data_IF_762936005956
#
_entry.id   IF_762936005956
#
_cell.length_a   1.000
_cell.length_b   1.000
_cell.length_c   1.000
_cell.angle_alpha   90.00
_cell.angle_beta   90.00
_cell.angle_gamma   90.00
#
_symmetry.space_group_name_H-M   'P 1'
#
loop_
_entity.id
_entity.type
_entity.pdbx_description
1 polymer ?
#
# COMPACT_ATOMS: atom_id res chain seq x y z
N UNK A 1 32.29 -0.72 5.38
CA UNK A 1 31.13 -0.11 6.30
C UNK A 1 30.72 0.24 4.89
N UNK A 2 29.54 0.19 4.18
CA UNK A 2 29.10 1.35 3.22
C UNK A 2 28.31 2.47 4.00
N UNK A 3 28.54 3.80 3.40
CA UNK A 3 28.46 5.18 4.19
C UNK A 3 26.53 5.24 4.04
N UNK A 4 26.05 5.87 5.22
CA UNK A 4 24.55 5.85 5.37
C UNK A 4 24.60 6.88 3.51
N UNK A 5 23.27 6.57 2.80
CA UNK A 5 23.06 7.40 1.90
C UNK A 5 21.42 7.19 2.04
N UNK A 6 20.96 7.88 1.10
CA UNK A 6 19.26 8.14 0.39
C UNK A 6 19.33 8.38 -1.00
N UNK A 7 18.78 8.01 -2.09
CA UNK A 7 19.11 7.88 -3.33
C UNK A 7 17.47 7.78 -4.11
N UNK A 8 16.85 8.55 -4.35
CA UNK A 8 15.95 8.65 -5.45
C UNK A 8 16.20 7.63 -6.63
N UNK A 9 14.70 6.72 -6.40
CA UNK A 9 14.47 5.96 -7.42
C UNK A 9 13.91 6.07 -8.89
N UNK A 10 13.11 7.40 -8.46
CA UNK A 10 12.89 8.20 -9.53
C UNK A 10 12.33 9.79 -9.01
N UNK A 11 12.15 10.38 -10.26
CA UNK A 11 11.87 11.59 -9.26
C UNK A 11 10.55 11.89 -8.87
N UNK A 12 9.64 10.64 -9.24
CA UNK A 12 8.37 11.12 -8.10
C UNK A 12 8.09 10.10 -7.10
N UNK A 13 8.64 9.36 -7.26
CA UNK A 13 8.33 8.22 -6.39
C UNK A 13 9.54 7.30 -5.73
N UNK A 14 9.64 6.62 -4.80
CA UNK A 14 10.53 6.27 -3.97
C UNK A 14 12.26 6.27 -4.04
N UNK A 15 12.70 6.12 -2.86
CA UNK A 15 14.09 6.24 -2.46
C UNK A 15 14.28 5.24 -1.83
N UNK A 16 16.13 4.57 -2.19
CA UNK A 16 16.47 3.12 -1.69
C UNK A 16 17.52 4.49 -0.40
N UNK A 17 17.95 3.47 0.47
CA UNK A 17 18.39 3.72 1.79
C UNK A 17 19.37 2.63 1.91
N UNK A 18 20.69 2.98 1.81
CA UNK A 18 21.78 2.39 1.94
C UNK A 18 23.01 2.13 3.12
N UNK A 19 23.31 1.49 3.21
CA UNK A 19 24.35 1.48 4.58
C UNK A 19 24.29 1.62 5.66
N UNK A 20 22.52 1.42 6.59
CA UNK A 20 22.42 1.79 7.66
C UNK A 20 22.53 0.12 8.35
N UNK A 21 22.40 0.25 9.65
CA UNK A 21 22.11 -1.09 10.24
C UNK A 21 20.67 -0.94 10.95
N UNK A 22 19.60 -1.77 10.14
CA UNK A 22 18.37 -1.60 10.72
C UNK A 22 18.42 -2.22 12.50
N UNK A 23 19.05 -2.88 12.66
CA UNK A 23 18.97 -3.98 13.95
C UNK A 23 19.61 -3.18 15.24
N UNK A 24 20.66 -2.52 14.54
CA UNK A 24 21.32 -1.55 15.72
C UNK A 24 20.58 -0.17 15.75
N UNK A 25 21.32 0.55 16.65
CA UNK A 25 20.93 1.81 17.05
C UNK A 25 20.70 2.90 16.17
N UNK A 26 19.63 3.36 15.57
CA UNK A 26 19.44 4.35 14.18
C UNK A 26 19.72 5.88 14.82
N UNK A 27 20.78 6.55 14.27
CA UNK A 27 20.86 8.07 14.51
C UNK A 27 19.71 8.66 14.34
N UNK A 28 19.17 9.79 15.28
CA UNK A 28 18.43 10.49 15.05
C UNK A 28 18.81 11.53 14.10
N UNK A 29 19.99 11.95 13.24
CA UNK A 29 20.21 12.34 11.90
C UNK A 29 19.26 11.38 11.01
N UNK A 30 19.67 9.67 10.77
CA UNK A 30 19.48 9.21 9.92
C UNK A 30 17.87 9.15 9.78
N UNK A 31 16.92 9.04 10.84
CA UNK A 31 15.29 8.98 11.06
C UNK A 31 15.29 10.17 10.45
N UNK A 32 15.39 11.54 10.37
CA UNK A 32 15.29 12.49 9.98
C UNK A 32 15.08 12.38 8.42
N UNK A 33 16.53 11.69 8.24
CA UNK A 33 17.36 12.00 6.73
C UNK A 33 15.55 10.68 6.21
N UNK A 34 15.16 9.50 6.66
CA UNK A 34 14.28 8.39 6.41
C UNK A 34 13.12 9.05 6.34
N UNK A 35 12.33 10.18 7.61
CA UNK A 35 11.27 10.77 7.65
C UNK A 35 11.39 11.52 6.10
N UNK A 36 11.92 12.27 5.66
CA UNK A 36 12.01 13.39 4.92
C UNK A 36 11.48 12.77 3.50
N UNK A 37 12.82 11.47 3.30
CA UNK A 37 12.87 11.18 2.20
C UNK A 37 11.43 10.20 1.81
N UNK A 38 10.48 9.61 2.83
CA UNK A 38 9.57 9.36 3.04
C UNK A 38 8.37 10.02 2.63
N UNK A 39 8.13 10.89 3.31
CA UNK A 39 7.92 12.20 2.95
C UNK A 39 7.33 12.74 1.43
N UNK A 40 8.66 12.62 0.90
CA UNK A 40 8.79 13.35 -0.44
C UNK A 40 8.44 12.23 -1.79
N UNK A 41 8.56 10.92 -1.45
CA UNK A 41 8.53 9.97 -2.18
C UNK A 41 8.01 8.73 -2.02
N UNK A 42 7.22 9.09 -0.65
CA UNK A 42 6.42 7.90 -0.34
C UNK A 42 6.80 6.26 -0.02
N UNK A 43 7.72 6.13 -0.76
CA UNK A 43 8.21 4.59 -0.71
C UNK A 43 9.89 4.60 -0.55
N UNK A 44 9.61 4.10 1.02
CA UNK A 44 11.71 3.40 1.24
C UNK A 44 12.25 1.73 0.98
N UNK A 45 13.07 1.84 0.22
CA UNK A 45 13.42 0.57 -0.48
C UNK A 45 14.55 0.05 0.36
N UNK A 46 14.90 -0.75 1.00
CA UNK A 46 15.94 -1.39 1.49
C UNK A 46 16.57 -2.47 1.16
N UNK A 47 17.70 -3.09 0.70
CA UNK A 47 18.29 -4.26 -0.06
C UNK A 47 18.96 -4.61 1.01
N UNK A 48 19.06 -5.98 0.59
CA UNK A 48 20.16 -7.13 1.26
C UNK A 48 19.68 -6.85 2.89
N UNK A 49 18.86 -6.67 3.70
CA UNK A 49 19.16 -5.97 5.01
C UNK A 49 18.22 -7.52 6.08
N UNK A 50 18.71 -7.87 7.19
CA UNK A 50 18.66 -8.47 8.21
C UNK A 50 17.15 -8.01 8.49
N UNK A 51 16.38 -8.29 8.81
CA UNK A 51 15.69 -7.40 9.75
C UNK A 51 13.79 -8.55 10.48
N UNK A 52 14.00 -8.89 12.13
CA UNK A 52 13.40 -9.33 12.52
C UNK A 52 12.02 -8.56 12.83
N UNK A 53 11.00 -9.24 12.90
CA UNK A 53 9.67 -8.48 13.22
C UNK A 53 9.51 -7.81 14.11
N UNK A 54 10.16 -7.29 15.14
CA UNK A 54 10.37 -6.39 16.42
C UNK A 54 11.02 -5.03 15.44
N UNK A 55 12.01 -5.44 14.98
CA UNK A 55 12.82 -4.10 14.09
C UNK A 55 11.58 -3.44 12.89
N UNK A 56 11.02 -4.39 12.31
CA UNK A 56 10.72 -4.19 11.32
C UNK A 56 9.34 -3.80 11.28
N UNK A 57 8.19 -3.60 12.69
CA UNK A 57 7.59 -2.81 13.48
C UNK A 57 7.82 -1.45 14.12
N UNK A 58 9.35 -1.83 14.30
CA UNK A 58 9.83 -0.28 15.28
C UNK A 58 9.77 0.58 13.66
N UNK A 59 10.68 0.19 12.67
CA UNK A 59 10.67 0.92 11.11
C UNK A 59 9.99 1.23 10.79
N UNK A 60 8.49 0.64 10.78
CA UNK A 60 7.36 0.98 9.89
C UNK A 60 6.63 1.80 11.18
N UNK A 61 5.94 1.57 12.71
CA UNK A 61 5.84 3.03 13.64
C UNK A 61 6.46 4.17 13.55
N UNK A 62 7.73 4.43 13.72
CA UNK A 62 8.59 5.37 13.61
C UNK A 62 8.20 6.30 12.27
N UNK A 63 8.37 5.50 11.07
CA UNK A 63 8.06 6.69 10.38
C UNK A 63 6.41 6.77 9.33
N UNK A 64 5.66 5.81 10.57
CA UNK A 64 4.27 6.34 10.52
C UNK A 64 4.06 7.57 11.50
N UNK A 65 4.88 7.99 12.38
CA UNK A 65 5.05 8.82 13.70
C UNK A 65 5.65 10.04 13.14
N UNK A 66 6.46 10.18 11.66
CA UNK A 66 7.10 10.80 11.70
C UNK A 66 8.72 11.12 11.99
N UNK A 67 9.25 10.41 12.37
CA UNK A 67 10.08 9.84 13.65
C UNK A 67 10.14 9.77 15.29
N UNK A 68 8.70 10.11 15.75
CA UNK A 68 8.69 10.19 16.71
C UNK A 68 8.46 9.17 17.47
N UNK A 69 9.89 8.77 18.16
CA UNK A 69 10.45 7.37 18.99
C UNK A 69 9.81 7.91 20.19
N UNK A 70 9.05 8.26 20.65
CA UNK A 70 7.85 8.44 22.22
C UNK A 70 6.84 7.95 21.83
N UNK A 71 6.16 7.68 20.68
CA UNK A 71 4.96 7.33 20.52
C UNK A 71 4.87 5.39 20.08
N UNK A 72 6.33 5.19 20.07
CA UNK A 72 6.59 3.54 20.42
C UNK A 72 6.30 2.90 21.63
N UNK A 73 5.93 3.17 22.37
CA UNK A 73 5.65 3.36 24.20
C UNK A 73 4.59 1.80 23.79
N UNK A 74 4.54 0.52 24.72
CA UNK A 74 3.19 -0.16 24.20
C UNK A 74 3.26 -1.10 23.00
N UNK A 75 3.78 -0.61 21.64
CA UNK A 75 3.42 -1.36 20.55
C UNK A 75 3.34 -2.76 20.93
N UNK A 76 2.61 -3.77 20.28
CA UNK A 76 2.73 -5.03 20.32
C UNK A 76 3.19 -5.25 18.91
N UNK A 77 4.93 -6.02 19.26
CA UNK A 77 5.72 -6.09 18.11
C UNK A 77 5.31 -7.76 17.45
N UNK A 78 4.52 -8.50 18.17
CA UNK A 78 4.51 -9.70 17.86
C UNK A 78 3.90 -10.27 16.40
N UNK A 79 3.25 -9.38 15.63
CA UNK A 79 1.68 -9.79 15.07
C UNK A 79 2.17 -9.79 13.73
N UNK A 80 2.32 -10.29 12.77
CA UNK A 80 2.61 -10.38 11.21
C UNK A 80 1.86 -11.13 10.35
N UNK A 81 1.69 -10.92 9.17
CA UNK A 81 0.72 -11.59 8.14
C UNK A 81 1.79 -12.31 7.52
N UNK A 82 1.55 -13.14 6.28
CA UNK A 82 2.40 -13.25 5.06
C UNK A 82 1.42 -12.81 3.71
N UNK A 83 2.06 -12.44 2.85
CA UNK A 83 1.88 -12.27 1.29
C UNK A 83 2.39 -13.44 0.42
N UNK A 84 2.22 -14.54 -0.07
CA UNK A 84 2.48 -15.83 -0.21
C UNK A 84 1.63 -16.79 -1.03
N UNK A 85 2.80 -17.07 -2.33
CA UNK A 85 1.95 -18.26 -2.77
C UNK A 85 2.53 -19.83 -1.97
N UNK A 86 3.11 -19.32 -0.58
CA UNK A 86 3.40 -20.91 -0.84
C UNK A 86 3.14 -21.18 1.02
N UNK A 87 2.82 -20.37 1.64
CA UNK A 87 2.32 -20.03 2.93
C UNK A 87 1.25 -20.73 3.01
N UNK A 88 0.80 -21.71 3.78
CA UNK A 88 -0.82 -22.16 3.68
C UNK A 88 -1.60 -21.07 4.27
N UNK A 89 -1.42 -20.25 5.16
CA UNK A 89 -2.08 -18.59 5.71
C UNK A 89 -1.60 -17.41 5.21
N UNK A 90 -0.95 -17.85 3.85
CA UNK A 90 -0.62 -16.73 3.45
C UNK A 90 -2.11 -16.22 1.81
N UNK A 91 -1.98 -14.38 2.61
CA UNK A 91 -3.13 -13.47 1.97
C UNK A 91 -2.55 -13.53 0.31
N UNK A 92 -3.55 -13.64 -0.31
CA UNK A 92 -3.29 -13.02 -2.30
C UNK A 92 -2.38 -14.08 -2.82
N UNK A 93 -2.25 -15.50 -2.79
CA UNK A 93 -1.42 -16.27 -3.13
C UNK A 93 -1.50 -16.21 -4.46
N UNK A 94 -2.23 -15.70 -5.28
CA UNK A 94 -2.15 -16.12 -7.32
C UNK A 94 -3.24 -14.53 -7.31
N UNK A 95 -2.96 -14.99 -8.73
CA UNK A 95 -3.64 -13.63 -9.26
C UNK A 95 -3.04 -12.47 -9.54
N UNK A 96 -4.04 -11.46 -10.07
CA UNK A 96 -3.22 -9.98 -10.34
C UNK A 96 -4.11 -9.09 -9.05
N UNK A 97 -3.09 -8.27 -8.42
CA UNK A 97 -3.70 -6.93 -7.81
C UNK A 97 -3.65 -5.61 -8.76
N UNK A 98 -5.15 -4.84 -9.04
CA UNK A 98 -5.02 -4.06 -9.44
C UNK A 98 -4.32 -2.72 -8.61
N UNK A 99 -4.04 -1.41 -9.36
CA UNK A 99 -3.72 -0.67 -8.62
C UNK A 99 -4.65 0.00 -7.16
N UNK A 100 -4.55 -0.23 -5.96
CA UNK A 100 -4.99 -0.08 -4.89
C UNK A 100 -4.16 0.60 -3.67
N UNK A 101 -5.26 0.89 -2.71
CA UNK A 101 -4.84 1.22 -1.29
C UNK A 101 -5.36 0.59 -0.23
N UNK A 102 -4.45 -0.22 0.41
CA UNK A 102 -4.62 -1.59 1.76
C UNK A 102 -5.71 -0.49 2.31
N UNK A 103 -7.00 -1.31 2.51
CA UNK A 103 -8.35 -1.06 3.42
C UNK A 103 -8.78 -0.04 3.18
N UNK A 104 -8.60 0.98 1.50
CA UNK A 104 -9.41 1.82 1.25
C UNK A 104 -10.84 2.17 1.08
N UNK A 105 -11.89 1.12 1.59
CA UNK A 105 -13.01 1.32 2.24
C UNK A 105 -13.10 1.62 3.26
N UNK A 106 -12.30 1.18 4.39
CA UNK A 106 -12.33 1.52 5.79
C UNK A 106 -12.23 2.98 5.95
N UNK A 107 -12.95 3.62 7.08
CA UNK A 107 -12.61 4.70 7.79
C UNK A 107 -11.31 4.81 8.00
N UNK A 108 -10.46 3.70 8.50
CA UNK A 108 -9.23 3.87 8.77
C UNK A 108 -8.12 2.73 8.19
N UNK A 109 -7.92 3.32 6.86
CA UNK A 109 -6.91 2.72 5.84
C UNK A 109 -5.44 2.30 6.72
N UNK A 110 -4.70 1.22 6.36
CA UNK A 110 -3.78 0.97 7.12
C UNK A 110 -2.41 2.24 6.45
N UNK A 111 -2.01 2.48 7.03
CA UNK A 111 -1.50 4.23 6.98
C UNK A 111 0.55 3.48 6.59
N UNK A 112 1.13 3.02 7.01
CA UNK A 112 2.30 2.27 7.11
C UNK A 112 2.55 1.14 6.77
N UNK A 113 2.30 0.48 5.49
CA UNK A 113 2.41 -0.75 5.54
C UNK A 113 4.22 -1.29 5.34
N UNK A 114 4.40 -2.44 5.25
CA UNK A 114 5.87 -3.04 4.38
C UNK A 114 5.55 -4.55 4.34
N UNK A 115 6.37 -4.43 3.38
CA UNK A 115 6.99 -6.03 3.09
C UNK A 115 8.10 -6.58 3.22
N UNK A 116 8.66 -7.51 3.44
CA UNK A 116 10.25 -8.32 3.67
C UNK A 116 9.97 -9.28 3.27
N UNK A 117 10.94 -9.48 2.04
CA UNK A 117 11.10 -10.66 1.71
C UNK A 117 11.76 -11.64 2.60
N UNK A 118 11.03 -12.80 2.66
CA UNK A 118 11.38 -13.91 3.60
C UNK A 118 11.99 -14.76 2.82
N UNK A 119 10.70 -15.12 1.53
CA UNK A 119 11.68 -16.18 0.63
C UNK A 119 11.06 -16.00 -0.65
N UNK A 120 12.20 -15.58 -1.77
CA UNK A 120 11.94 -15.19 -3.04
C UNK A 120 12.67 -15.66 -4.47
N UNK A 121 12.02 -16.48 -4.83
CA UNK A 121 12.93 -16.95 -6.34
C UNK A 121 13.04 -15.65 -7.49
N UNK A 122 13.67 -16.35 -8.47
CA UNK A 122 13.84 -15.27 -9.57
C UNK A 122 12.99 -15.32 -10.32
N UNK A 123 12.95 -14.49 -10.88
CA UNK A 123 11.41 -14.16 -11.65
C UNK A 123 9.62 -13.91 -10.83
N UNK A 124 9.94 -14.07 -9.37
CA UNK A 124 8.80 -13.69 -8.80
C UNK A 124 8.07 -11.96 -9.53
N UNK A 125 6.73 -12.54 -9.30
CA UNK A 125 5.78 -11.12 -9.68
C UNK A 125 6.29 -9.72 -8.77
N UNK A 126 6.56 -9.05 -9.34
CA UNK A 126 7.10 -7.63 -8.96
C UNK A 126 6.18 -6.54 -8.02
N UNK A 127 5.92 -5.58 -7.17
CA UNK A 127 5.13 -5.05 -7.25
C UNK A 127 5.40 -3.36 -7.45
N UNK A 128 4.47 -2.94 -8.28
CA UNK A 128 4.40 -1.01 -8.47
C UNK A 128 4.19 -0.56 -7.92
N UNK A 129 4.37 0.65 -7.66
CA UNK A 129 4.28 1.92 -7.19
C UNK A 129 3.64 2.97 -7.64
N UNK A 130 2.74 3.92 -7.64
CA UNK A 130 2.61 5.71 -8.05
C UNK A 130 2.02 6.25 -6.74
N UNK A 131 2.79 7.21 -7.13
CA UNK A 131 2.11 8.09 -5.90
C UNK A 131 1.22 9.23 -6.39
N UNK A 132 0.37 9.83 -5.49
CA UNK A 132 -0.64 10.29 -6.33
C UNK A 132 -0.54 11.72 -5.48
N UNK A 133 -0.04 12.42 -4.81
CA UNK A 133 0.49 13.57 -4.52
C UNK A 133 1.19 13.89 -5.77
N UNK A 134 2.10 13.55 -6.51
CA UNK A 134 2.81 13.68 -7.90
C UNK A 134 1.57 13.78 -8.35
N UNK A 135 0.52 12.91 -8.76
CA UNK A 135 -0.40 13.16 -9.68
C UNK A 135 -1.14 14.26 -9.49
N UNK A 136 -1.74 14.60 -8.55
CA UNK A 136 -2.03 15.16 -8.59
C UNK A 136 -1.70 16.88 -9.03
N UNK A 137 -0.17 17.14 -8.75
CA UNK A 137 0.68 17.85 -9.19
C UNK A 137 0.65 18.21 -10.16
N UNK A 138 0.69 17.48 -11.42
CA UNK A 138 0.41 17.17 -12.44
C UNK A 138 -0.83 17.11 -13.44
N UNK A 139 -1.53 16.81 -12.64
CA UNK A 139 -3.29 17.03 -13.11
C UNK A 139 -3.44 18.54 -13.60
N UNK A 140 -4.14 18.63 -14.90
CA UNK A 140 -4.25 19.51 -15.58
C UNK A 140 -5.67 20.49 -14.67
N UNK A 141 -5.79 21.37 -14.94
CA UNK A 141 -6.05 22.68 -14.10
C UNK A 141 -7.77 22.57 -13.90
N UNK A 142 -8.13 22.21 -15.52
CA UNK A 142 -9.42 22.11 -15.60
C UNK A 142 -9.96 20.81 -15.20
N UNK A 143 -8.99 19.76 -14.99
CA UNK A 143 -9.65 18.73 -13.80
C UNK A 143 -9.42 18.51 -12.51
N UNK A 144 -8.39 19.27 -12.01
CA UNK A 144 -8.25 19.63 -10.69
C UNK A 144 -10.10 20.67 -10.05
N UNK A 145 -9.85 21.52 -11.32
CA UNK A 145 -11.67 22.02 -10.80
C UNK A 145 -12.78 21.44 -11.09
N UNK A 146 -12.42 20.34 -12.10
CA UNK A 146 -13.65 19.46 -12.30
C UNK A 146 -13.77 18.52 -10.84
N UNK A 147 -13.12 17.99 -10.01
CA UNK A 147 -12.92 17.02 -9.13
C UNK A 147 -13.46 17.95 -7.71
N UNK A 148 -12.63 19.46 -7.40
CA UNK A 148 -13.40 19.71 -6.51
C UNK A 148 -14.18 19.51 -5.44
N UNK A 149 -14.36 19.26 -4.65
CA UNK A 149 -15.41 18.65 -3.90
C UNK A 149 -16.53 17.63 -3.62
N UNK A 150 -15.88 17.32 -5.09
CA UNK A 150 -16.81 16.08 -5.85
C UNK A 150 -15.82 14.59 -4.49
N UNK A 151 -16.38 14.04 -3.72
CA UNK A 151 -16.46 12.57 -3.27
C UNK A 151 -16.90 11.49 -4.35
N UNK A 152 -16.03 10.18 -3.92
CA UNK A 152 -16.10 8.56 -4.22
C UNK A 152 -16.21 7.96 -3.28
N UNK A 153 -17.19 6.62 -4.27
CA UNK A 153 -17.23 5.62 -3.06
C UNK A 153 -16.41 4.86 -3.24
N UNK A 154 -15.75 3.95 -2.08
CA UNK A 154 -14.80 2.56 -2.05
C UNK A 154 -15.62 1.53 -1.48
N UNK A 155 -15.33 0.68 -2.31
CA UNK A 155 -15.97 -0.98 -1.35
C UNK A 155 -14.45 -1.74 -1.85
N UNK A 156 -15.01 -2.70 0.05
CA UNK A 156 -14.30 -3.81 -0.30
C UNK A 156 -14.11 -4.76 -1.44
N UNK A 157 -13.15 -5.58 -1.99
CA UNK A 157 -13.60 -6.53 -3.06
C UNK A 157 -12.07 -6.19 -3.98
N UNK A 158 -12.37 -6.83 -5.10
CA UNK A 158 -11.52 -7.15 -5.64
C UNK A 158 -12.01 -6.61 -7.23
N UNK A 159 -13.20 -6.27 -7.25
CA UNK A 159 -13.96 -6.33 -8.97
C UNK A 159 -13.69 -4.68 -8.87
N UNK A 160 -12.42 -5.06 -9.68
CA UNK A 160 -12.28 -3.65 -10.59
C UNK A 160 -13.77 -3.16 -11.14
N UNK A 161 -14.21 -2.12 -11.33
CA UNK A 161 -15.35 -1.36 -11.77
C UNK A 161 -16.29 -2.17 -12.88
N UNK A 162 -16.51 -3.48 -12.99
CA UNK A 162 -16.94 -4.08 -13.66
C UNK A 162 -16.33 -4.76 -15.04
N UNK A 163 -14.78 -4.53 -14.83
CA UNK A 163 -13.74 -5.21 -15.85
C UNK A 163 -13.44 -6.74 -15.42
N UNK A 164 -14.01 -7.23 -15.95
CA UNK A 164 -13.96 -8.81 -15.84
C UNK A 164 -12.31 -8.96 -16.13
N UNK A 165 -11.61 -9.06 -15.79
CA UNK A 165 -10.01 -9.80 -15.66
C UNK A 165 -9.99 -10.93 -14.77
N UNK A 166 -8.92 -11.62 -14.75
CA UNK A 166 -8.49 -12.75 -13.90
C UNK A 166 -8.79 -12.75 -12.82
N UNK A 167 -8.97 -11.53 -12.02
CA UNK A 167 -9.04 -11.40 -10.55
C UNK A 167 -9.99 -11.84 -10.00
N UNK A 168 -11.08 -11.81 -10.93
CA UNK A 168 -12.67 -12.55 -10.54
C UNK A 168 -12.38 -13.82 -9.88
N UNK A 169 -10.88 -14.28 -9.71
CA UNK A 169 -10.99 -15.28 -8.99
C UNK A 169 -10.48 -15.43 -7.46
N UNK A 170 -10.33 -14.64 -7.26
CA UNK A 170 -9.67 -13.88 -5.82
C UNK A 170 -11.02 -13.54 -5.36
N UNK A 171 -11.96 -14.69 -5.25
CA UNK A 171 -13.16 -14.06 -4.68
C UNK A 171 -13.26 -13.86 -3.18
N UNK A 172 -13.41 -12.78 -2.82
CA UNK A 172 -13.42 -12.52 -1.21
C UNK A 172 -14.55 -12.88 -0.98
N UNK A 173 -14.97 -13.53 0.10
CA UNK A 173 -16.09 -13.60 0.75
C UNK A 173 -16.73 -12.56 0.70
N UNK A 174 -18.68 -12.98 0.82
CA UNK A 174 -19.51 -11.77 0.87
C UNK A 174 -19.22 -10.91 1.89
N UNK A 175 -18.89 -11.11 2.76
CA UNK A 175 -18.60 -10.03 4.21
C UNK A 175 -17.75 -8.92 3.47
N UNK A 176 -16.72 -9.45 2.92
CA UNK A 176 -15.83 -8.31 2.34
C UNK A 176 -16.79 -7.50 1.50
N UNK A 177 -17.61 -7.32 0.94
CA UNK A 177 -18.42 -6.41 0.13
C UNK A 177 -19.14 -5.80 0.77
N UNK A 178 -19.17 -5.51 2.08
CA UNK A 178 -20.26 -4.99 2.46
C UNK A 178 -19.57 -3.67 3.46
N UNK A 179 -18.50 -3.40 3.00
CA UNK A 179 -17.37 -2.12 3.69
C UNK A 179 -17.32 -1.83 2.87
N UNK A 180 -17.80 0.13 3.12
CA UNK A 180 -17.75 0.71 1.84
C UNK A 180 -17.26 1.98 2.61
N UNK A 181 -16.72 3.24 1.65
CA UNK A 181 -15.99 4.56 3.04
C UNK A 181 -16.60 5.61 1.45
N UNK A 182 -17.01 6.98 1.76
CA UNK A 182 -16.93 7.94 1.23
C UNK A 182 -16.15 8.87 1.61
N UNK A 183 -14.93 9.36 0.71
CA UNK A 183 -14.04 10.05 0.69
C UNK A 183 -13.94 11.09 -0.72
N UNK A 184 -13.30 12.15 0.28
CA UNK A 184 -12.96 13.22 -0.95
C UNK A 184 -12.21 12.71 -2.25
N UNK A 185 -12.32 13.17 -3.22
CA UNK A 185 -11.24 12.48 -4.26
C UNK A 185 -10.08 13.61 -4.43
N UNK A 186 -10.30 14.77 -4.28
CA UNK A 186 -9.08 15.77 -3.81
C UNK A 186 -9.02 15.54 -2.09
N UNK A 187 -7.96 14.99 -1.78
CA UNK A 187 -8.22 14.99 -0.03
C UNK A 187 -7.03 15.47 0.21
N UNK A 188 -6.28 15.68 1.62
CA UNK A 188 -5.05 16.09 2.19
C UNK A 188 -4.47 15.26 2.91
N UNK A 189 -3.33 15.28 2.60
CA UNK A 189 -2.15 13.93 3.48
C UNK A 189 -2.07 14.60 4.30
N UNK A 190 -3.01 13.25 5.99
CA UNK A 190 -2.89 13.89 7.34
C UNK A 190 -1.66 14.21 7.76
N UNK A 191 -0.66 13.61 7.30
CA UNK A 191 0.92 14.37 7.84
C UNK A 191 1.77 15.10 7.24
N UNK A 192 1.32 15.24 5.97
CA UNK A 192 2.26 16.13 5.03
C UNK A 192 1.50 17.61 4.58
N UNK A 193 0.04 17.28 4.45
CA UNK A 193 -0.34 18.34 4.03
C UNK A 193 -0.51 18.53 2.54
N UNK A 194 0.10 17.50 1.92
CA UNK A 194 -0.15 17.20 0.52
C UNK A 194 -1.60 17.37 -0.15
N UNK A 195 -1.84 17.72 -1.55
CA UNK A 195 -3.36 17.13 -1.43
C UNK A 195 -2.52 15.63 -2.89
N UNK A 196 -3.60 14.95 -2.54
CA UNK A 196 -3.42 13.89 -3.30
C UNK A 196 -4.54 13.33 -4.15
N UNK A 197 -4.60 12.41 -5.07
CA UNK A 197 -5.73 12.28 -6.03
C UNK A 197 -6.37 10.45 -5.31
N UNK A 198 -7.49 10.42 -3.81
CA UNK A 198 -7.52 9.55 -3.23
C UNK A 198 -8.64 8.62 -4.14
N UNK A 199 -8.40 8.13 -5.26
CA UNK A 199 -8.90 6.87 -6.06
C UNK A 199 -8.58 6.24 -6.53
N UNK A 200 -8.56 4.64 -6.57
CA UNK A 200 -7.88 3.68 -7.03
C UNK A 200 -8.53 2.59 -7.96
N UNK A 201 -7.80 1.95 -8.97
CA UNK A 201 -8.21 1.17 -9.86
C UNK A 201 -9.31 0.01 -9.30
N UNK A 202 -8.65 -0.54 -7.91
CA UNK A 202 -9.53 -2.21 -7.71
C UNK A 202 -10.91 -1.27 -6.61
N UNK A 203 -10.71 -0.25 -5.77
CA UNK A 203 -11.41 -0.25 -5.24
C UNK A 203 -12.88 1.00 -5.75
N UNK A 204 -12.54 1.92 -6.38
CA UNK A 204 -13.63 3.20 -6.24
C UNK A 204 -14.58 2.41 -7.04
N UNK A 205 -15.83 2.97 -6.99
CA UNK A 205 -16.82 2.17 -7.77
C UNK A 205 -17.68 3.28 -8.35
N UNK A 206 -17.83 4.73 -7.70
CA UNK A 206 -17.96 5.91 -8.26
C UNK A 206 -18.17 6.87 -7.82
N UNK A 207 -18.47 8.19 -8.37
CA UNK A 207 -17.99 9.52 -8.01
C UNK A 207 -19.46 9.98 -7.37
N UNK A 208 -19.66 10.34 -6.39
CA UNK A 208 -21.49 10.53 -5.57
C UNK A 208 -22.02 12.01 -6.57
N UNK A 209 -23.15 11.65 -6.91
CA UNK A 209 -23.73 12.64 -7.39
C UNK A 209 -23.96 12.71 -8.65
N UNK A 210 -22.86 11.76 -9.33
CA UNK A 210 -22.68 11.83 -11.21
C UNK A 210 -23.13 10.56 -11.39
N UNK A 211 -24.65 11.09 -12.62
CA UNK A 211 -24.80 9.85 -13.44
C UNK A 211 -23.30 9.22 -13.94
N UNK A 212 -24.14 7.48 -13.50
CA UNK A 212 -22.51 6.76 -14.07
C UNK A 212 -22.06 6.54 -14.77
N UNK A 213 -22.51 6.73 -15.86
CA UNK A 213 -21.49 6.82 -17.24
C UNK A 213 -20.21 8.23 -16.92
N UNK A 214 -20.86 8.99 -16.70
CA UNK A 214 -19.82 10.40 -16.38
C UNK A 214 -18.96 10.27 -15.34
N UNK A 215 -19.79 9.16 -14.42
CA UNK A 215 -18.69 9.30 -13.03
C UNK A 215 -17.80 8.21 -13.35
N UNK A 216 -17.93 7.27 -14.45
CA UNK A 216 -17.26 6.19 -15.08
C UNK A 216 -15.98 7.10 -15.83
N UNK A 217 -16.18 7.84 -17.07
CA UNK A 217 -15.65 8.21 -17.93
C UNK A 217 -14.54 9.54 -17.16
N UNK A 218 -15.15 9.79 -15.84
CA UNK A 218 -14.26 10.91 -14.92
C UNK A 218 -13.60 9.93 -14.66
N UNK A 219 -13.25 8.93 -13.82
CA UNK A 219 -12.77 7.92 -13.13
C UNK A 219 -11.37 7.39 -13.90
N UNK A 220 -11.97 7.13 -15.15
CA UNK A 220 -11.32 6.46 -16.21
C UNK A 220 -9.85 7.69 -16.79
N UNK A 221 -10.76 8.92 -16.68
CA UNK A 221 -9.68 10.04 -17.47
C UNK A 221 -8.83 10.46 -15.99
N UNK A 222 -8.84 10.01 -14.87
CA UNK A 222 -7.98 9.96 -13.63
C UNK A 222 -7.21 8.84 -13.31
N UNK A 223 -7.77 7.96 -13.70
CA UNK A 223 -6.53 6.52 -13.73
C UNK A 223 -5.51 6.65 -14.93
N UNK A 224 -5.97 7.37 -15.98
CA UNK A 224 -4.96 7.37 -17.29
C UNK A 224 -3.93 8.41 -17.04
N UNK A 225 -4.54 9.48 -15.84
CA UNK A 225 -3.15 10.29 -15.62
C UNK A 225 -2.54 10.05 -14.05
N UNK A 226 -3.29 8.87 -13.64
CA UNK A 226 -2.46 8.24 -12.18
C UNK A 226 -1.43 7.28 -12.91
N UNK A 227 -2.05 6.65 -13.69
CA UNK A 227 -0.75 5.28 -13.87
C UNK A 227 -0.03 5.51 -15.15
N UNK A 228 0.37 6.99 -15.28
CA UNK A 228 1.35 7.08 -16.59
C UNK A 228 2.70 6.19 -15.97
N UNK A 229 2.92 5.53 -17.56
CA UNK A 229 4.85 4.72 -17.09
C UNK A 229 6.04 5.24 -16.27
N UNK A 230 5.67 6.54 -17.28
CA UNK A 230 6.63 7.60 -16.12
C UNK A 230 6.41 8.19 -14.59
N UNK A 231 5.22 7.77 -14.30
CA UNK A 231 5.28 7.84 -12.69
C UNK A 231 4.78 6.69 -11.94
N UNK A 232 5.55 5.38 -12.75
CA UNK A 232 4.82 4.43 -11.84
C UNK A 232 7.50 3.46 -12.06
N UNK A 233 7.43 3.04 -10.24
CA UNK A 233 8.15 2.36 -10.11
C UNK A 233 7.78 1.26 -10.16
N UNK A 234 8.66 0.16 -10.45
CA UNK A 234 8.54 -1.75 -10.22
C UNK A 234 9.55 -1.97 -9.33
N UNK A 235 9.07 -2.73 -8.42
CA UNK A 235 10.13 -3.34 -7.11
C UNK A 235 9.98 -4.68 -8.03
N UNK A 236 11.29 -5.42 -8.54
CA UNK A 236 11.68 -6.69 -8.42
C UNK A 236 12.11 -7.10 -7.14
N UNK A 237 11.24 -7.95 -6.72
CA UNK A 237 11.37 -8.29 -5.11
C UNK A 237 12.56 -9.52 -4.99
N UNK A 238 14.14 -9.78 -3.93
CA UNK A 238 14.39 -10.45 -4.19
C UNK A 238 14.33 -10.71 -2.22
N UNK A 239 14.65 -11.98 -1.97
CA UNK A 239 14.96 -12.09 -0.59
C UNK A 239 15.97 -10.91 0.24
N UNK A 240 15.24 -11.41 1.37
CA UNK A 240 15.80 -9.94 2.71
C UNK A 240 15.97 -8.38 1.65
N UNK A 241 15.00 -8.15 0.67
CA UNK A 241 14.72 -6.80 0.82
C UNK A 241 13.19 -6.54 1.80
N UNK A 242 13.63 -5.16 2.28
CA UNK A 242 12.49 -4.82 2.92
C UNK A 242 12.24 -3.28 1.98
N UNK A 243 10.38 -3.29 1.97
CA UNK A 243 10.09 -1.96 1.15
C UNK A 243 8.60 -1.68 2.41
N UNK A 244 8.91 -0.44 2.47
CA UNK A 244 7.75 0.73 3.11
C UNK A 244 7.42 1.82 2.75
N UNK A 245 5.69 1.83 2.82
CA UNK A 245 5.41 2.54 1.85
C UNK A 245 4.06 3.75 2.57
N UNK A 246 3.74 4.80 2.27
CA UNK A 246 2.73 5.14 3.10
C UNK A 246 1.16 5.40 2.00
N UNK A 247 0.85 4.43 2.32
CA UNK A 247 -0.53 3.87 2.11
C UNK A 247 -1.83 4.62 1.90
N UNK A 248 -1.74 5.79 1.95
CA UNK A 248 -2.19 7.02 1.75
C UNK A 248 -1.96 7.71 0.73
N UNK A 249 -1.21 8.10 0.20
CA UNK A 249 -0.84 8.43 -0.80
C UNK A 249 0.26 7.63 -1.68
N UNK A 250 0.68 6.30 -1.75
CA UNK A 250 1.04 5.32 -2.59
C UNK A 250 -0.07 4.30 -3.02
N UNK A 251 -0.26 4.51 -4.52
CA UNK A 251 -0.98 3.62 -4.58
C UNK A 251 -0.15 1.85 -5.01
N UNK A 252 -0.44 0.84 -4.77
CA UNK A 252 0.69 -0.36 -5.49
C UNK A 252 -0.32 -1.07 -6.08
N UNK A 253 0.20 -2.17 -6.90
CA UNK A 253 -0.27 -3.21 -7.75
C UNK A 253 1.10 -4.12 -7.70
N UNK A 254 0.33 -5.52 -7.87
CA UNK A 254 1.01 -6.80 -8.18
C UNK A 254 1.07 -7.13 -9.56
N UNK A 255 1.74 -7.19 -10.12
CA UNK A 255 1.78 -8.43 -11.62
C UNK A 255 0.80 -9.64 -11.09
N UNK A 256 0.49 -10.51 -12.19
CA UNK A 256 0.11 -11.65 -12.14
C UNK A 256 1.02 -12.93 -11.37
N UNK A 257 0.65 -13.81 -10.50
CA UNK A 257 1.06 -14.58 -9.93
C UNK A 257 0.28 -15.29 -10.37
N UNK A 258 0.96 -16.87 -10.50
CA UNK A 258 0.38 -18.33 -10.79
C UNK A 258 0.51 -19.14 -10.08
N UNK A 259 -0.24 -20.19 -10.36
CA UNK A 259 -0.40 -21.00 -9.37
C UNK A 259 0.90 -22.32 -9.82
N UNK A 260 1.78 -22.31 -8.62
CA UNK A 260 3.14 -23.33 -9.23
C UNK A 260 4.31 -22.73 -9.56
N UNK A 261 4.05 -21.20 -9.46
CA UNK A 261 5.32 -20.49 -10.68
C UNK A 261 6.04 -19.81 -9.18
N UNK A 262 7.36 -19.09 -9.31
CA UNK A 262 7.78 -19.10 -8.30
C UNK A 262 7.40 -18.46 -7.14
N UNK A 263 8.16 -18.82 -6.36
CA UNK A 263 7.98 -18.30 -4.65
C UNK A 263 7.99 -17.06 -4.23
N UNK A 264 7.23 -16.54 -3.62
CA UNK A 264 7.06 -15.52 -3.45
C UNK A 264 6.70 -15.13 -2.13
N UNK A 265 7.13 -15.35 -0.91
CA UNK A 265 6.43 -15.08 0.76
C UNK A 265 7.46 -14.10 0.85
N UNK A 266 6.65 -12.88 1.35
CA UNK A 266 6.85 -11.47 1.73
C UNK A 266 6.04 -11.39 3.04
N UNK A 267 6.84 -11.23 4.38
CA UNK A 267 5.95 -11.18 5.79
C UNK A 267 5.71 -9.48 5.60
N UNK A 268 4.05 -9.34 5.86
CA UNK A 268 3.48 -8.17 6.04
C UNK A 268 3.34 -7.60 7.36
N UNK A 269 3.85 -6.29 7.70
CA UNK A 269 3.66 -5.55 8.65
C UNK A 269 3.05 -3.88 8.46
N UNK A 270 2.42 -3.14 9.66
CA UNK A 270 1.90 -2.26 8.77
C UNK A 270 1.64 -1.56 10.28
N UNK A 271 1.75 -0.18 10.01
CA UNK A 271 1.12 0.97 11.29
C UNK A 271 0.15 1.42 10.95
N UNK A 272 -0.78 2.34 11.81
CA UNK A 272 -0.53 1.50 13.34
C UNK A 272 -1.27 0.02 13.52
N UNK A 273 -0.50 -0.22 14.13
CA UNK A 273 -1.23 -2.17 14.26
C UNK A 273 -1.78 -1.73 15.94
N UNK A 274 -1.72 -1.18 16.81
CA UNK A 274 -2.88 -1.46 18.30
C UNK A 274 -4.17 -0.97 17.70
N UNK A 275 -4.19 0.31 16.49
CA UNK A 275 -5.41 1.23 16.57
C UNK A 275 -5.88 0.46 15.71
N UNK A 276 -5.81 -0.22 15.37
CA UNK A 276 -6.31 -0.85 14.08
C UNK A 276 -7.11 -2.02 14.40
N UNK A 277 -6.56 -2.94 15.89
CA UNK A 277 -7.34 -3.66 16.51
C UNK A 277 -8.58 -3.12 16.83
N UNK A 278 -8.62 -2.41 17.24
CA UNK A 278 -9.46 -1.59 18.54
C UNK A 278 -10.97 -1.37 17.60
N UNK A 279 -11.03 -1.17 16.01
CA UNK A 279 -11.37 -0.47 15.17
C UNK A 279 -12.21 -1.71 14.76
N UNK A 280 -11.26 -2.92 14.47
CA UNK A 280 -11.90 -3.98 14.17
C UNK A 280 -12.47 -5.47 14.99
N UNK A 281 -12.78 -4.74 15.67
CA UNK A 281 -13.33 -5.62 16.97
C UNK A 281 -13.98 -7.06 15.87
N UNK A 282 -14.78 -6.83 14.86
CA UNK A 282 -15.90 -7.75 14.13
C UNK A 282 -14.68 -8.24 13.05
N UNK A 283 -13.22 -7.95 12.89
CA UNK A 283 -12.49 -9.17 11.75
C UNK A 283 -12.30 -10.01 12.93
N UNK A 284 -12.33 -10.11 14.18
CA UNK A 284 -11.73 -11.43 14.78
C UNK A 284 -13.30 -12.12 14.51
N UNK A 285 -14.35 -11.76 14.22
CA UNK A 285 -15.65 -12.97 13.98
C UNK A 285 -15.29 -12.61 12.13
N UNK A 286 -14.44 -12.54 11.53
CA UNK A 286 -14.14 -13.00 10.66
C UNK A 286 -13.90 -14.29 10.04
N UNK A 287 -14.41 -15.05 9.47
CA UNK A 287 -13.78 -16.65 9.49
C UNK A 287 -12.52 -16.61 8.10
N UNK A 288 -11.75 -17.13 9.10
CA UNK A 288 -10.56 -17.21 8.45
C UNK A 288 -10.65 -18.11 7.02
N UNK A 289 -9.84 -18.33 6.01
CA UNK A 289 -10.14 -18.83 4.54
C UNK A 289 -10.20 -20.26 4.73
N UNK A 290 -9.93 -20.96 5.78
CA UNK A 290 -10.30 -22.42 6.41
C UNK A 290 -11.81 -22.62 6.56
N UNK A 291 -12.22 -21.56 7.16
CA UNK A 291 -13.57 -21.62 7.49
C UNK A 291 -14.63 -21.30 6.67
N UNK A 292 -14.41 -21.12 5.73
CA UNK A 292 -15.38 -20.80 4.11
C UNK A 292 -15.48 -22.44 3.58
N UNK A 293 -16.21 -23.24 3.31
CA UNK A 293 -16.86 -24.36 3.33
C UNK A 293 -17.04 -23.89 1.81
N UNK A 294 -16.39 -24.85 0.61
CA UNK A 294 -16.62 -24.60 -0.70
C UNK A 294 -17.59 -24.73 -1.30
N UNK A 295 -18.55 -24.11 -1.31
CA UNK A 295 -19.67 -24.03 -2.38
C UNK A 295 -19.59 -24.50 -3.73
#
# INVERSE_FOLDING_TARGET
MTQFHIRKISPTVGSEVQGLDLMGDIRADAWRQMCQAFDQTGVLVFRDVDVDVPTQHRLVETLHHGGDLSKLDGINTDGFGYISNKEEEGGAPYGRLLYHIDMHWSEMPFQTPSLYGVEVDPGAAPTTFVNTVHSWKVLPDELKARVKGLSARHESGQQGRGRTTYEAELIQPDWARSHETITPIAMKHPRTGGTMLYVCEQQTREIIGLPKRESDALLDTLFAHIYKPECIIEHHWRTRDLVIWDNMSIQHSRHYVEGGGPVRTLRKIHAPYNELRHYMKNLNDIPTYAEAEPV
#
